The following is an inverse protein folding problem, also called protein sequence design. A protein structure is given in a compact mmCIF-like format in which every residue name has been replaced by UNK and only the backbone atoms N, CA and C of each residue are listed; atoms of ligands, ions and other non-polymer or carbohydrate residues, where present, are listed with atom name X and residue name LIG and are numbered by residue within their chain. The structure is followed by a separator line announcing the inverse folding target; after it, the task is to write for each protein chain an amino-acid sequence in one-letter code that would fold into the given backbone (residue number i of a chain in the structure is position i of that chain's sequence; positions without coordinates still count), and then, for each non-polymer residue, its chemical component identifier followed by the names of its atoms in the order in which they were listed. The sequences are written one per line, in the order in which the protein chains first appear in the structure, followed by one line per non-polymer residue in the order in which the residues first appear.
data_IF_069399108263
#
_entry.id   IF_069399108263
#
_cell.length_a   1.000
_cell.length_b   1.000
_cell.length_c   1.000
_cell.angle_alpha   90.00
_cell.angle_beta   90.00
_cell.angle_gamma   90.00
#
_symmetry.space_group_name_H-M   'P 1'
#
loop_
_entity.id
_entity.type
_entity.pdbx_description
1 polymer ?
#
# COMPACT_ATOMS: atom_id res chain seq x y z
N UNK A 1 18.20 -11.19 -6.96
CA UNK A 1 17.55 -10.83 -6.64
C UNK A 1 18.37 -9.20 -6.10
N UNK A 2 17.81 -8.22 -6.46
CA UNK A 2 18.00 -6.79 -5.97
C UNK A 2 17.32 -6.29 -4.96
N UNK A 3 18.19 -6.24 -4.22
CA UNK A 3 17.25 -5.78 -3.00
C UNK A 3 17.38 -3.95 -2.58
N UNK A 4 17.87 -3.54 -3.18
CA UNK A 4 17.86 -1.76 -3.19
C UNK A 4 17.32 -1.05 -4.63
N UNK A 5 16.23 -1.78 -4.96
CA UNK A 5 15.60 -1.21 -5.71
C UNK A 5 14.11 -1.06 -5.70
N UNK A 6 13.27 -0.18 -6.07
CA UNK A 6 12.04 -0.28 -5.92
C UNK A 6 11.55 0.28 -7.24
N UNK A 7 10.91 -1.03 -7.43
CA UNK A 7 9.94 -0.83 -8.76
C UNK A 7 8.12 -0.26 -8.94
N UNK A 8 8.28 0.48 -9.49
CA UNK A 8 6.73 1.47 -9.37
C UNK A 8 6.35 1.20 -10.96
N UNK A 9 5.16 0.81 -10.84
CA UNK A 9 3.99 0.60 -12.11
C UNK A 9 3.27 2.07 -12.35
N UNK A 10 3.29 2.29 -13.45
CA UNK A 10 2.16 3.48 -13.54
C UNK A 10 2.96 4.44 -13.05
N UNK A 11 1.98 6.18 -12.65
CA UNK A 11 2.55 6.80 -11.80
C UNK A 11 1.13 7.33 -11.34
N UNK A 12 1.50 7.68 -10.13
CA UNK A 12 0.72 8.96 -9.45
C UNK A 12 -0.04 10.22 -10.24
N UNK A 13 0.87 10.36 -11.08
CA UNK A 13 0.61 11.39 -12.00
C UNK A 13 -1.03 11.05 -12.85
N UNK A 14 -0.33 10.14 -13.50
CA UNK A 14 -1.55 9.49 -13.98
C UNK A 14 -2.83 8.69 -13.30
N UNK A 15 -2.59 8.44 -12.27
CA UNK A 15 -3.88 8.12 -11.95
C UNK A 15 -4.98 9.79 -11.36
N UNK A 16 -4.18 10.97 -11.35
CA UNK A 16 -5.14 11.87 -10.88
C UNK A 16 -6.11 12.05 -11.81
N UNK A 17 -6.13 12.37 -12.90
CA UNK A 17 -7.01 12.51 -14.01
C UNK A 17 -7.95 11.29 -14.18
N UNK A 18 -7.49 10.62 -13.62
CA UNK A 18 -8.88 9.15 -13.62
C UNK A 18 -7.58 7.76 -14.27
N UNK A 19 -7.08 7.30 -14.82
CA UNK A 19 -6.13 6.09 -16.00
C UNK A 19 -6.22 5.30 -14.73
N UNK A 20 -7.56 4.64 -14.37
CA UNK A 20 -7.66 4.05 -13.35
C UNK A 20 -7.53 2.02 -14.26
N UNK A 21 -7.71 2.09 -15.52
CA UNK A 21 -7.66 0.73 -15.85
C UNK A 21 -6.38 0.38 -15.51
N UNK A 22 -6.70 -0.61 -14.84
CA UNK A 22 -5.31 -1.64 -14.86
C UNK A 22 -4.78 -2.55 -16.14
N UNK A 23 -3.55 -2.25 -16.38
CA UNK A 23 -2.60 -2.95 -17.16
C UNK A 23 -1.82 -3.52 -17.50
N UNK A 24 -1.24 -4.01 -16.25
CA UNK A 24 -0.49 -4.76 -15.84
C UNK A 24 -0.96 -5.78 -15.40
N UNK A 25 -0.65 -7.53 -15.20
CA UNK A 25 -0.96 -8.30 -14.09
C UNK A 25 -0.47 -8.31 -13.17
N UNK A 26 -0.90 -8.58 -11.69
CA UNK A 26 -0.13 -8.54 -10.54
C UNK A 26 0.82 -9.88 -10.60
N UNK A 27 1.09 -10.57 -10.80
CA UNK A 27 1.58 -11.71 -11.34
C UNK A 27 3.19 -10.87 -12.12
N UNK A 28 2.99 -10.42 -13.13
CA UNK A 28 4.04 -9.20 -13.80
C UNK A 28 4.51 -8.11 -12.65
N UNK A 29 3.78 -7.59 -11.92
CA UNK A 29 4.02 -7.08 -11.10
C UNK A 29 5.13 -8.06 -9.38
N UNK A 30 4.64 -8.95 -9.47
CA UNK A 30 5.35 -9.48 -7.91
C UNK A 30 6.86 -10.48 -8.76
N UNK A 31 6.83 -10.67 -10.12
CA UNK A 31 8.32 -10.20 -10.71
C UNK A 31 9.54 -9.40 -9.98
N UNK A 32 8.57 -8.44 -9.40
CA UNK A 32 9.98 -7.40 -9.06
C UNK A 32 9.98 -7.15 -7.96
N UNK A 33 9.14 -7.61 -7.16
CA UNK A 33 8.85 -7.96 -5.67
C UNK A 33 7.93 -8.46 -4.97
N UNK A 34 8.30 -8.57 -3.39
CA UNK A 34 7.22 -9.30 -2.74
C UNK A 34 6.84 -8.70 -1.73
N UNK A 35 7.34 -7.52 -1.58
CA UNK A 35 6.71 -6.32 -0.72
C UNK A 35 6.21 -4.92 -1.47
N UNK A 36 5.11 -4.59 -0.56
CA UNK A 36 4.77 -3.23 -1.31
C UNK A 36 3.37 -2.95 -1.13
N UNK A 37 2.81 -1.80 -2.35
CA UNK A 37 1.51 -1.05 -2.32
C UNK A 37 0.60 -0.56 -3.48
N UNK A 38 -0.24 -0.78 -3.59
CA UNK A 38 -1.02 -0.35 -4.65
C UNK A 38 -2.66 0.00 -5.00
N UNK A 39 -2.89 0.01 -5.95
CA UNK A 39 -4.27 -0.50 -5.89
C UNK A 39 -4.66 -1.15 -6.86
N UNK A 40 -5.96 -1.50 -7.35
CA UNK A 40 -6.22 -2.45 -8.16
C UNK A 40 -7.03 -2.00 -9.37
N UNK A 41 -7.37 -2.21 -10.47
CA UNK A 41 -8.34 -2.35 -12.06
C UNK A 41 -9.18 -1.30 -11.27
N UNK A 42 -9.46 0.33 -12.24
CA UNK A 42 -10.67 0.83 -11.89
C UNK A 42 -10.67 1.26 -10.18
N UNK A 43 -9.23 1.61 -9.52
CA UNK A 43 -9.43 2.43 -8.55
C UNK A 43 -9.69 1.62 -7.39
N UNK A 44 -10.26 0.51 -7.42
CA UNK A 44 -11.27 -0.85 -6.54
C UNK A 44 -10.41 -0.97 -5.43
N UNK A 45 -10.04 0.36 -4.43
CA UNK A 45 -9.65 -0.41 -3.01
C UNK A 45 -8.25 -0.09 -3.15
N UNK A 46 -7.15 -0.80 -2.34
CA UNK A 46 -6.05 -0.84 -1.56
C UNK A 46 -5.30 -1.94 -2.12
N UNK A 47 -4.10 -2.20 -2.89
CA UNK A 47 -3.51 -3.14 -2.87
C UNK A 47 -2.63 -3.64 -1.89
N UNK A 48 -2.05 -4.54 -1.35
CA UNK A 48 -1.09 -4.51 -0.48
C UNK A 48 -0.48 -6.27 -0.96
N UNK A 49 0.86 -6.00 -1.09
CA UNK A 49 1.58 -7.31 -1.27
C UNK A 49 2.06 -7.50 -0.09
N UNK A 50 2.33 -8.45 0.23
CA UNK A 50 2.99 -9.38 1.55
C UNK A 50 3.49 -10.72 1.18
N UNK A 51 5.09 -10.89 1.15
CA UNK A 51 5.63 -12.00 1.18
C UNK A 51 5.41 -12.80 -0.50
N UNK A 52 5.31 -11.99 -1.03
CA UNK A 52 4.89 -12.52 -2.35
C UNK A 52 3.55 -12.70 -2.98
N UNK A 53 2.39 -12.06 -1.92
CA UNK A 53 1.32 -12.44 -1.98
C UNK A 53 0.66 -11.34 -1.98
N UNK A 54 -0.70 -10.74 -2.99
CA UNK A 54 -1.30 -9.84 -3.03
C UNK A 54 -2.48 -9.82 -2.18
N UNK A 55 -3.16 -8.98 -1.51
CA UNK A 55 -4.05 -8.85 -0.80
C UNK A 55 -4.90 -7.34 -1.21
N UNK A 56 -6.21 -7.41 -1.76
CA UNK A 56 -7.48 -6.33 -2.13
C UNK A 56 -8.28 -5.88 -0.47
N UNK A 57 -8.07 -5.01 -0.41
CA UNK A 57 -9.13 -4.25 0.65
C UNK A 57 -9.45 -3.58 0.16
N UNK A 58 -11.54 -3.72 0.03
CA UNK A 58 -12.26 -3.08 -0.43
C UNK A 58 -12.64 -1.64 0.18
N UNK A 59 -13.47 -0.77 -0.49
CA UNK A 59 -14.28 0.16 0.25
C UNK A 59 -15.30 -0.36 0.95
N UNK A 60 -15.67 -1.70 1.46
CA UNK A 60 -16.33 -2.18 1.92
C UNK A 60 -15.72 -3.16 3.36
N UNK A 61 -14.32 -2.39 3.23
CA UNK A 61 -13.36 -3.54 4.31
C UNK A 61 -13.21 -4.67 4.28
N UNK A 62 -13.69 -5.18 3.22
CA UNK A 62 -13.38 -6.99 2.96
C UNK A 62 -11.99 -7.20 2.45
N UNK A 63 -11.34 -8.28 3.07
CA UNK A 63 -9.89 -8.59 2.23
C UNK A 63 -10.24 -9.50 1.54
N UNK A 64 -9.92 -9.65 0.39
CA UNK A 64 -9.44 -10.49 -0.40
C UNK A 64 -7.78 -11.20 -0.98
N UNK A 65 -7.65 -12.47 -0.69
CA UNK A 65 -6.30 -12.89 -1.35
C UNK A 65 -6.44 -13.05 -2.73
N UNK A 66 -5.34 -12.25 -3.64
CA UNK A 66 -5.51 -12.17 -5.02
C UNK A 66 -4.66 -13.44 -5.62
N UNK A 67 -5.35 -13.45 -6.98
CA UNK A 67 -4.57 -14.85 -7.69
C UNK A 67 -3.74 -14.37 -8.34
N UNK A 68 -3.30 -13.47 -8.48
CA UNK A 68 -2.31 -13.36 -9.51
C UNK A 68 -2.67 -12.55 -11.08
N UNK A 69 -4.10 -13.09 -11.68
CA UNK A 69 -4.52 -12.43 -12.64
C UNK A 69 -5.01 -10.63 -13.00
N UNK A 70 -5.17 -10.62 -11.63
CA UNK A 70 -5.91 -8.70 -11.77
C UNK A 70 -5.10 -8.20 -11.86
N UNK A 71 -5.35 -7.13 -12.87
CA UNK A 71 -4.82 -5.66 -13.57
C UNK A 71 -4.23 -4.79 -12.49
N UNK A 72 -3.90 -4.47 -12.31
CA UNK A 72 -2.97 -3.04 -12.03
C UNK A 72 -2.71 -1.95 -12.76
N UNK A 73 -3.48 -0.78 -12.16
CA UNK A 73 -2.98 0.57 -12.52
C UNK A 73 -1.56 1.22 -12.23
N UNK A 74 -1.52 0.90 -11.10
CA UNK A 74 -0.42 1.75 -10.26
C UNK A 74 0.05 1.01 -8.81
N UNK A 75 1.04 0.38 -8.53
CA UNK A 75 1.74 -0.45 -7.63
C UNK A 75 3.79 0.27 -7.49
N UNK A 76 3.86 0.01 -6.66
CA UNK A 76 5.20 0.05 -5.61
C UNK A 76 5.44 -1.02 -4.96
N UNK A 77 6.40 -1.77 -5.93
CA UNK A 77 6.69 -2.69 -5.11
C UNK A 77 8.53 -3.13 -5.02
N UNK A 78 9.01 -3.91 -3.79
CA UNK A 78 10.30 -4.47 -3.58
C UNK A 78 10.54 -5.77 -3.38
N UNK A 79 11.93 -6.25 -3.83
CA UNK A 79 12.22 -7.45 -2.54
C UNK A 79 12.56 -7.15 -0.96
N UNK A 80 12.11 -7.60 -0.34
CA UNK A 80 12.05 -7.23 0.80
C UNK A 80 13.09 -7.94 1.84
N UNK A 81 14.18 -6.65 2.02
CA UNK A 81 15.63 -7.00 2.97
C UNK A 81 15.53 -6.03 3.77
N UNK A 82 14.76 -5.95 5.22
CA UNK A 82 14.51 -5.04 6.41
C UNK A 82 15.75 -5.49 7.04
N UNK A 83 16.11 -4.05 7.47
CA UNK A 83 17.36 -4.37 8.88
C UNK A 83 16.51 -3.63 9.77
N UNK A 84 16.05 -4.52 11.17
CA UNK A 84 15.45 -4.59 12.30
C UNK A 84 16.37 -3.47 12.70
N UNK A 85 15.07 -2.35 13.46
CA UNK A 85 15.16 -1.21 13.97
C UNK A 85 15.02 -1.43 15.55
N UNK A 86 15.03 -0.33 16.51
CA UNK A 86 14.81 -0.96 18.14
C UNK A 86 13.31 -1.31 18.24
N UNK A 87 12.92 -1.95 19.41
CA UNK A 87 11.35 -1.73 19.78
C UNK A 87 11.04 -0.07 20.14
N UNK A 88 10.57 0.18 20.02
CA UNK A 88 9.25 0.96 20.70
C UNK A 88 8.14 1.03 21.15
N UNK A 89 7.93 2.29 22.26
CA UNK A 89 6.31 1.84 22.65
C UNK A 89 5.79 2.97 23.09
N UNK A 90 4.50 2.66 23.18
CA UNK A 90 3.96 4.47 23.62
C UNK A 90 4.29 5.36 22.58
N UNK A 91 4.15 5.01 21.31
CA UNK A 91 4.55 6.66 20.13
C UNK A 91 3.27 6.47 19.28
N UNK A 92 3.00 7.77 19.13
CA UNK A 92 2.34 8.25 18.01
C UNK A 92 2.74 7.71 16.59
N UNK A 93 1.59 8.42 15.55
CA UNK A 93 2.31 8.38 14.04
C UNK A 93 3.26 9.85 13.95
N UNK A 94 3.31 10.65 14.95
CA UNK A 94 3.82 11.94 14.07
C UNK A 94 5.19 11.43 14.80
N UNK A 95 5.38 10.95 16.51
CA UNK A 95 6.94 10.62 16.89
C UNK A 95 7.62 9.64 15.86
N UNK A 96 6.38 8.79 15.31
CA UNK A 96 7.10 7.47 14.90
C UNK A 96 7.64 8.17 12.94
N UNK A 97 7.02 9.23 12.97
CA UNK A 97 7.70 9.37 11.33
C UNK A 97 8.94 10.35 11.75
N UNK A 98 9.13 11.19 12.80
CA UNK A 98 10.27 11.87 13.50
C UNK A 98 10.82 10.76 13.58
N UNK A 99 11.07 9.77 14.58
CA UNK A 99 12.04 8.32 14.80
C UNK A 99 12.70 8.16 13.84
N UNK A 100 11.63 7.56 12.65
CA UNK A 100 12.31 6.81 11.27
C UNK A 100 13.24 7.98 10.59
N UNK A 101 12.91 9.65 10.32
CA UNK A 101 13.45 10.80 10.29
C UNK A 101 15.12 11.36 10.66
N UNK A 102 15.19 11.02 11.79
CA UNK A 102 15.98 11.32 12.94
C UNK A 102 17.07 10.66 12.98
N UNK A 103 17.07 9.29 12.54
CA UNK A 103 17.90 8.72 13.25
C UNK A 103 18.95 7.91 11.90
N UNK A 104 17.98 8.56 10.53
CA UNK A 104 18.56 8.50 9.33
C UNK A 104 19.00 9.50 8.11
N UNK A 105 19.46 9.54 7.25
CA UNK A 105 19.14 10.33 5.91
C UNK A 105 18.61 10.22 4.84
N UNK A 106 17.33 9.51 5.03
CA UNK A 106 16.65 9.32 4.28
C UNK A 106 16.00 10.08 3.42
N UNK A 107 16.47 11.77 3.60
CA UNK A 107 15.33 13.02 3.06
C UNK A 107 15.47 12.60 1.19
N UNK A 108 16.46 12.28 0.82
CA UNK A 108 16.99 12.32 -0.81
C UNK A 108 17.03 11.19 -1.25
N UNK A 109 16.16 9.76 -0.78
CA UNK A 109 16.38 8.60 -1.33
C UNK A 109 14.61 8.01 -0.66
N UNK A 110 14.41 6.77 -1.77
CA UNK A 110 13.01 5.71 -1.49
C UNK A 110 13.39 4.95 -0.17
N UNK A 111 12.95 4.50 0.87
CA UNK A 111 13.38 3.76 1.78
C UNK A 111 11.63 2.96 1.63
N UNK A 112 11.53 1.85 2.34
CA UNK A 112 10.82 0.94 2.68
C UNK A 112 10.54 0.68 4.01
N UNK A 113 9.47 1.17 5.12
CA UNK A 113 9.04 0.49 6.14
C UNK A 113 8.30 -0.40 6.60
N UNK A 114 8.40 -1.45 7.51
CA UNK A 114 7.47 -2.35 7.74
C UNK A 114 7.10 -2.54 9.66
N UNK A 115 6.11 -2.23 9.82
CA UNK A 115 5.97 -2.10 11.30
C UNK A 115 5.02 -3.05 11.75
N UNK A 116 5.64 -4.11 13.06
CA UNK A 116 4.88 -4.93 13.54
C UNK A 116 4.70 -4.42 15.25
N UNK A 117 3.59 -4.83 15.29
CA UNK A 117 3.09 -4.38 16.85
C UNK A 117 1.87 -4.52 17.10
N UNK A 118 1.23 -3.64 18.14
CA UNK A 118 0.14 -3.89 18.41
C UNK A 118 0.19 -2.56 18.71
N UNK A 119 -1.51 -1.62 17.93
CA UNK A 119 -1.78 -0.58 17.73
C UNK A 119 -2.91 -0.35 18.87
N UNK A 120 -2.69 0.17 19.57
CA UNK A 120 -3.67 1.43 20.32
C UNK A 120 -4.69 1.47 19.20
N UNK A 121 -4.54 2.49 18.64
CA UNK A 121 -5.43 2.44 17.33
C UNK A 121 -5.30 2.35 15.63
N UNK A 122 -5.75 2.32 15.09
CA UNK A 122 -5.59 2.22 13.73
C UNK A 122 -6.66 3.02 12.97
N UNK A 123 -6.84 4.14 12.01
CA UNK A 123 -7.08 4.26 11.32
C UNK A 123 -7.21 4.26 9.62
N UNK A 124 -7.82 3.75 8.78
CA UNK A 124 -7.41 3.27 7.69
C UNK A 124 -8.66 4.10 6.57
N UNK A 125 -8.28 4.09 5.75
CA UNK A 125 -9.05 4.17 4.16
C UNK A 125 -8.93 3.09 3.74
N UNK A 126 -9.97 2.87 2.71
CA UNK A 126 -10.29 2.23 1.42
C UNK A 126 -11.01 2.97 0.30
N UNK A 127 -11.23 3.04 -0.75
CA UNK A 127 -11.24 3.52 -1.78
C UNK A 127 -12.83 2.60 -2.99
N UNK A 128 -13.76 2.97 -3.08
CA UNK A 128 -14.93 2.06 -3.92
C UNK A 128 -14.86 2.02 -5.32
N UNK A 129 -14.51 0.95 -5.76
CA UNK A 129 -14.23 0.51 -7.24
C UNK A 129 -15.48 2.06 -8.04
N UNK A 130 -14.17 2.51 -9.07
CA UNK A 130 -14.92 2.98 -9.93
C UNK A 130 -15.26 2.68 -11.31
N UNK A 131 -16.48 3.70 -11.61
CA UNK A 131 -16.85 3.16 -12.97
C UNK A 131 -16.96 4.59 -14.18
N UNK A 132 -16.51 3.49 -15.35
CA UNK A 132 -16.58 4.37 -16.74
C UNK A 132 -17.73 5.59 -16.85
N UNK A 133 -17.55 7.39 -17.04
CA UNK A 133 -16.10 7.41 -17.51
C UNK A 133 -15.70 7.78 -15.59
N UNK A 134 -14.53 7.68 -15.69
CA UNK A 134 -13.83 7.62 -14.74
C UNK A 134 -13.76 8.89 -14.06
N UNK A 135 -14.50 8.83 -12.90
CA UNK A 135 -13.94 10.30 -11.59
C UNK A 135 -12.42 10.46 -11.78
N UNK A 136 -12.27 11.64 -11.12
CA UNK A 136 -10.76 12.00 -10.70
C UNK A 136 -10.40 11.32 -9.37
N UNK A 137 -9.30 11.20 -8.91
CA UNK A 137 -8.35 10.93 -7.69
C UNK A 137 -9.01 11.45 -7.00
N UNK A 138 -9.22 12.75 -6.41
CA UNK A 138 -9.61 13.56 -5.40
C UNK A 138 -11.24 13.32 -5.20
N UNK A 139 -12.00 13.36 -6.77
CA UNK A 139 -13.57 13.11 -6.11
C UNK A 139 -13.47 11.48 -5.03
N UNK A 140 -12.74 11.04 -5.96
CA UNK A 140 -12.81 9.44 -5.42
C UNK A 140 -11.87 9.53 -4.10
N UNK A 141 -11.19 10.24 -3.53
CA UNK A 141 -11.18 10.21 -2.17
C UNK A 141 -11.97 10.94 -1.25
N UNK A 142 -12.28 11.95 -1.63
CA UNK A 142 -13.36 12.44 -1.09
C UNK A 142 -14.98 11.42 -0.81
N UNK A 143 -14.94 10.28 -1.43
CA UNK A 143 -16.10 9.18 -1.09
C UNK A 143 -15.44 7.90 -0.52
N UNK A 144 -14.41 7.90 -0.14
CA UNK A 144 -13.46 6.83 0.28
C UNK A 144 -14.05 6.45 1.81
N UNK A 145 -14.55 5.00 1.96
CA UNK A 145 -14.69 4.90 3.32
C UNK A 145 -13.77 4.84 4.23
N UNK A 146 -13.79 4.90 5.55
CA UNK A 146 -12.52 5.08 6.80
C UNK A 146 -13.14 4.01 7.43
N UNK A 147 -12.07 3.62 8.40
CA UNK A 147 -12.16 2.40 9.04
C UNK A 147 -11.47 3.08 10.34
N UNK A 148 -11.87 2.43 11.77
CA UNK A 148 -11.16 2.89 12.78
C UNK A 148 -11.03 1.21 13.87
N UNK A 149 -10.25 1.31 14.50
CA UNK A 149 -9.61 -0.22 15.04
C UNK A 149 -8.87 -0.08 15.96
N UNK A 150 -9.06 -0.70 17.72
CA UNK A 150 -8.75 -0.56 18.57
C UNK A 150 -7.92 -1.52 19.52
N UNK A 151 -6.95 -1.43 19.83
CA UNK A 151 -6.30 -3.01 20.09
C UNK A 151 -5.97 -4.19 19.19
N UNK A 152 -5.80 -3.65 18.11
CA UNK A 152 -5.37 -4.62 16.96
C UNK A 152 -3.58 -4.87 17.06
N UNK A 153 -3.58 -6.17 17.09
CA UNK A 153 -2.41 -7.02 16.51
C UNK A 153 -2.46 -7.33 15.29
N UNK A 154 -1.79 -7.58 14.42
CA UNK A 154 -1.92 -8.08 13.00
C UNK A 154 -2.36 -9.39 13.47
N UNK A 155 -3.15 -10.03 12.60
CA UNK A 155 -4.10 -11.26 12.49
C UNK A 155 -3.30 -12.17 11.45
N UNK A 156 -2.01 -12.95 12.11
CA UNK A 156 -1.37 -13.59 10.71
C UNK A 156 -1.81 -13.66 9.88
N UNK A 157 -1.68 -13.59 8.39
CA UNK A 157 -1.91 -14.09 6.82
C UNK A 157 -1.08 -15.21 6.65
#
# INVERSE_FOLDING_TARGET
MNYQTLYQYGTLALMVPGLFKGTKSLNDILKHGDTGIGTADSLDGELIVLNGQGYQVKGSGKIQKLTGMEMVPFADVHFAHFTRLNQIQNINKSELADYIFNQNDYQNIFFAVKIHGVFSNIHTRSVNKANEPYPTLVEMADKQATFDATLQTRKEL
#
